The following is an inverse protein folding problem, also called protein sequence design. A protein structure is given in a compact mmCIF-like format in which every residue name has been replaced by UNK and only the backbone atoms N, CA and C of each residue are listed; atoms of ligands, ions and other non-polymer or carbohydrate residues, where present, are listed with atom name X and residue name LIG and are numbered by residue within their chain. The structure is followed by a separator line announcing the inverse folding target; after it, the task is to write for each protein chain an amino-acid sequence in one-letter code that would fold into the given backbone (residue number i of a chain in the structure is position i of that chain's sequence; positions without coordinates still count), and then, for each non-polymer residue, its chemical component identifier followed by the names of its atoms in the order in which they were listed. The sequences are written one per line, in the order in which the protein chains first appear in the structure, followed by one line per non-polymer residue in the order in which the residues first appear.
data_IF_872137272805
#
_entry.id   IF_872137272805
#
_cell.length_a   1.000
_cell.length_b   1.000
_cell.length_c   1.000
_cell.angle_alpha   90.00
_cell.angle_beta   90.00
_cell.angle_gamma   90.00
#
_symmetry.space_group_name_H-M   'P 1'
#
loop_
_entity.id
_entity.type
_entity.pdbx_description
1 polymer ?
#
# COMPACT_ATOMS: atom_id res chain seq x y z
N UNK A 1 18.59 26.81 21.27
CA UNK A 1 19.23 27.21 20.14
C UNK A 1 17.77 26.13 19.32
N UNK A 2 17.76 26.93 18.30
CA UNK A 2 16.50 26.16 17.32
C UNK A 2 17.69 25.87 16.56
N UNK A 3 17.22 24.44 16.14
CA UNK A 3 17.77 23.71 14.96
C UNK A 3 16.83 24.35 14.14
N UNK A 4 17.32 25.00 13.58
CA UNK A 4 16.85 25.39 12.09
C UNK A 4 17.64 24.22 10.71
N UNK A 5 16.16 23.40 10.51
CA UNK A 5 16.75 22.37 9.62
C UNK A 5 16.92 22.39 8.31
N UNK A 6 18.15 22.03 7.95
CA UNK A 6 18.65 22.42 6.60
C UNK A 6 17.72 21.52 5.86
N UNK A 7 16.42 21.16 5.96
CA UNK A 7 15.90 20.58 4.80
C UNK A 7 14.03 20.83 5.23
N UNK A 8 13.94 21.85 5.52
CA UNK A 8 12.81 22.17 5.30
C UNK A 8 12.17 22.36 3.82
N UNK A 9 12.05 21.54 3.19
CA UNK A 9 11.57 21.58 1.71
C UNK A 9 9.82 21.47 2.15
N UNK A 10 9.18 21.69 2.63
CA UNK A 10 7.48 21.65 2.87
C UNK A 10 7.13 20.28 2.35
N UNK A 11 7.90 19.45 2.70
CA UNK A 11 7.89 18.39 2.41
C UNK A 11 6.85 17.44 3.97
N UNK A 12 5.69 16.94 4.30
CA UNK A 12 5.19 16.65 5.45
C UNK A 12 4.38 15.14 5.05
N UNK A 13 4.98 14.20 6.12
CA UNK A 13 4.15 12.93 5.61
C UNK A 13 3.36 12.57 7.08
N UNK A 14 2.17 12.56 7.11
CA UNK A 14 1.36 11.92 8.39
C UNK A 14 -0.08 11.79 8.13
N UNK A 15 -0.75 10.83 9.10
CA UNK A 15 -2.17 10.58 9.34
C UNK A 15 -2.83 11.71 8.54
N UNK A 16 -3.78 10.87 7.94
CA UNK A 16 -5.28 12.08 7.31
C UNK A 16 -6.04 11.32 7.52
N UNK A 17 -7.44 11.85 7.22
CA UNK A 17 -9.21 11.03 7.30
C UNK A 17 -8.82 10.65 6.22
N UNK A 18 -9.45 9.17 6.21
CA UNK A 18 -9.85 8.57 5.29
C UNK A 18 -11.00 9.30 3.69
N UNK A 19 -12.05 9.93 4.44
CA UNK A 19 -12.62 10.93 3.17
C UNK A 19 -11.38 11.87 2.55
N UNK A 20 -10.41 12.09 3.36
CA UNK A 20 -9.52 13.43 2.69
C UNK A 20 -9.00 12.22 1.43
N UNK A 21 -8.66 10.81 1.96
CA UNK A 21 -7.36 10.03 1.31
C UNK A 21 -8.53 9.56 -0.24
N UNK A 22 -9.69 9.22 -0.12
CA UNK A 22 -10.86 8.84 -0.78
C UNK A 22 -10.91 9.97 -1.90
N UNK A 23 -11.14 11.25 -1.66
CA UNK A 23 -11.27 12.16 -2.73
C UNK A 23 -10.22 12.92 -3.11
N UNK A 24 -8.86 12.09 -2.74
CA UNK A 24 -7.53 12.36 -3.94
C UNK A 24 -7.20 10.93 -4.82
N UNK A 25 -8.26 10.01 -4.36
CA UNK A 25 -8.31 8.58 -4.55
C UNK A 25 -9.02 9.11 -5.85
N UNK A 26 -9.94 9.54 -6.03
CA UNK A 26 -10.85 9.65 -6.86
C UNK A 26 -10.56 10.53 -7.86
N UNK A 27 -9.98 11.85 -7.64
CA UNK A 27 -9.07 13.16 -7.94
C UNK A 27 -8.18 12.32 -9.13
N UNK A 28 -7.42 11.89 -8.47
CA UNK A 28 -6.32 11.00 -9.66
C UNK A 28 -6.66 9.92 -9.96
N UNK A 29 -7.48 9.36 -10.16
CA UNK A 29 -8.57 8.30 -11.09
C UNK A 29 -7.74 7.31 -10.49
N UNK A 30 -7.62 6.67 -9.39
CA UNK A 30 -7.22 5.20 -8.57
C UNK A 30 -8.21 4.29 -9.26
N UNK A 31 -7.37 3.21 -10.05
CA UNK A 31 -8.31 2.72 -10.71
C UNK A 31 -9.54 1.56 -9.69
N UNK A 32 -9.11 1.47 -8.61
CA UNK A 32 -9.85 1.20 -7.30
C UNK A 32 -10.35 1.78 -6.85
N UNK A 33 -10.73 3.06 -6.97
CA UNK A 33 -11.26 4.19 -6.14
C UNK A 33 -10.89 4.16 -4.91
N UNK A 34 -12.08 4.72 -4.02
CA UNK A 34 -11.63 5.47 -2.54
C UNK A 34 -11.86 3.41 -1.99
N UNK A 35 -11.42 3.71 -0.45
CA UNK A 35 -11.52 3.04 0.58
C UNK A 35 -12.04 2.28 1.61
N UNK A 36 -12.94 1.51 0.67
CA UNK A 36 -14.45 1.36 1.58
C UNK A 36 -14.07 -0.24 2.29
N UNK A 37 -13.72 -0.18 3.63
CA UNK A 37 -13.55 -1.42 4.13
C UNK A 37 -14.00 -1.48 5.72
N UNK A 38 -15.35 -1.11 6.13
CA UNK A 38 -15.78 -0.34 7.23
C UNK A 38 -15.57 -2.05 8.45
N UNK A 39 -15.30 -2.68 8.06
CA UNK A 39 -15.10 -4.20 8.79
C UNK A 39 -13.70 -4.29 8.85
N UNK A 40 -12.58 -3.67 8.55
CA UNK A 40 -11.77 -4.47 8.40
C UNK A 40 -10.65 -3.43 9.90
N UNK A 41 -9.46 -4.48 10.46
CA UNK A 41 -8.98 -3.86 11.08
C UNK A 41 -8.00 -3.38 10.59
N UNK A 42 -6.51 -2.20 11.37
CA UNK A 42 -5.58 -1.80 10.98
C UNK A 42 -5.63 -0.76 9.95
N UNK A 43 -7.39 -0.12 9.87
CA UNK A 43 -7.76 0.88 8.70
C UNK A 43 -6.79 2.33 9.28
N UNK A 44 -6.07 2.77 8.35
CA UNK A 44 -5.40 4.18 8.46
C UNK A 44 -5.07 4.43 6.90
N UNK A 45 -4.79 5.80 6.44
CA UNK A 45 -4.32 6.62 5.66
C UNK A 45 -3.77 7.41 5.87
N UNK A 46 -1.98 7.50 5.36
CA UNK A 46 -1.70 8.74 5.60
C UNK A 46 -1.01 9.66 3.85
N UNK A 47 -0.60 10.78 4.31
CA UNK A 47 -0.21 11.64 3.03
C UNK A 47 0.93 12.22 3.15
N UNK A 48 1.76 12.36 2.25
CA UNK A 48 2.49 13.03 1.76
C UNK A 48 2.06 14.77 0.99
N UNK A 49 2.30 15.46 1.73
CA UNK A 49 2.31 16.65 1.65
C UNK A 49 3.34 17.63 1.06
N UNK A 50 3.29 18.77 0.32
CA UNK A 50 4.19 19.65 -0.41
C UNK A 50 3.69 20.90 -0.34
N UNK A 51 3.96 22.09 0.34
CA UNK A 51 3.70 23.23 1.41
C UNK A 51 2.29 23.09 1.37
N UNK A 52 1.91 22.17 2.45
CA UNK A 52 0.32 22.07 2.78
C UNK A 52 -0.31 21.12 1.91
N UNK A 53 -0.43 21.06 0.18
CA UNK A 53 -0.76 20.33 -0.29
C UNK A 53 -0.66 18.99 -0.62
N UNK A 54 -1.72 18.06 -0.55
CA UNK A 54 -1.76 16.75 -0.49
C UNK A 54 -0.90 16.15 -1.96
N UNK A 55 0.03 15.27 -2.00
CA UNK A 55 0.33 15.08 -3.43
C UNK A 55 0.31 13.27 -3.92
N UNK A 56 0.59 12.54 -2.15
CA UNK A 56 -0.06 11.55 -2.32
C UNK A 56 -0.53 10.70 -0.94
N UNK A 57 -1.11 9.70 -1.25
CA UNK A 57 -1.17 8.72 -0.49
C UNK A 57 -1.07 7.29 -0.87
N UNK A 58 -1.42 6.83 0.73
CA UNK A 58 -1.36 5.36 1.20
C UNK A 58 -2.05 4.80 2.06
N UNK A 59 -2.91 4.13 1.71
CA UNK A 59 -4.33 3.32 2.96
C UNK A 59 -3.95 2.15 2.87
N UNK A 60 -3.97 1.67 4.64
CA UNK A 60 -3.61 0.88 5.19
C UNK A 60 -4.69 -0.08 5.44
N UNK A 61 -4.84 -1.33 5.31
CA UNK A 61 -6.01 -1.89 6.02
C UNK A 61 -5.66 -3.83 6.41
N UNK A 62 -6.45 -4.28 7.47
CA UNK A 62 -5.80 -5.73 7.40
C UNK A 62 -5.97 -6.50 6.67
N UNK A 63 -5.40 -7.73 6.19
CA UNK A 63 -5.97 -8.62 5.19
C UNK A 63 -7.72 -9.06 5.02
N UNK A 64 -8.10 -8.64 3.71
CA UNK A 64 -9.87 -9.25 3.48
C UNK A 64 -9.67 -10.58 3.98
N UNK A 65 -8.88 -11.77 3.65
CA UNK A 65 -8.71 -12.70 3.65
C UNK A 65 -8.18 -13.22 5.23
N UNK A 66 -8.29 -14.46 5.48
CA UNK A 66 -7.41 -15.18 6.57
C UNK A 66 -6.01 -15.19 5.95
N UNK A 67 -5.64 -15.40 5.59
CA UNK A 67 -4.02 -15.88 4.29
C UNK A 67 -3.92 -15.41 3.34
N UNK A 68 -2.71 -14.74 2.68
CA UNK A 68 -2.52 -14.41 1.53
C UNK A 68 -2.83 -16.16 0.39
N UNK A 69 -3.32 -15.64 -0.79
CA UNK A 69 -3.35 -17.22 -1.79
C UNK A 69 -2.35 -16.91 -2.60
N UNK A 70 -1.28 -18.29 -2.54
CA UNK A 70 -0.57 -18.29 -2.78
C UNK A 70 0.91 -18.16 -2.01
N UNK A 71 0.91 -18.02 -0.52
CA UNK A 71 1.78 -17.63 0.39
C UNK A 71 0.63 -17.27 1.69
N UNK A 72 0.96 -18.75 2.07
CA UNK A 72 -0.82 -19.32 3.55
C UNK A 72 0.13 -18.41 4.33
N UNK A 73 1.36 -18.46 4.62
CA UNK A 73 1.90 -18.05 5.71
C UNK A 73 2.17 -16.52 6.62
N UNK A 74 1.65 -15.76 4.95
CA UNK A 74 1.05 -14.84 5.51
C UNK A 74 -0.62 -14.26 5.55
N UNK A 75 -0.29 -14.50 7.06
CA UNK A 75 -2.15 -14.23 7.77
C UNK A 75 -2.66 -13.08 8.06
N UNK A 76 -3.99 -12.91 9.02
CA UNK A 76 -4.07 -11.58 9.74
C UNK A 76 -3.39 -11.20 10.80
N UNK A 77 -2.73 -12.04 11.67
CA UNK A 77 -2.13 -11.95 12.47
C UNK A 77 -0.56 -11.42 12.55
N UNK A 78 -0.46 -12.14 11.35
CA UNK A 78 1.20 -11.54 10.67
C UNK A 78 1.31 -10.41 9.72
N UNK A 79 0.72 -10.10 9.14
CA UNK A 79 0.45 -9.05 8.14
C UNK A 79 -0.12 -8.00 7.99
N UNK A 80 -0.08 -6.56 7.31
CA UNK A 80 -1.13 -5.81 7.02
C UNK A 80 -1.02 -5.48 5.82
N UNK A 81 -2.40 -4.68 5.03
CA UNK A 81 -1.69 -4.74 3.43
C UNK A 81 -1.76 -3.04 3.67
N UNK A 82 -0.84 -3.16 2.20
CA UNK A 82 -0.83 -1.94 1.55
C UNK A 82 -1.61 -1.60 0.62
N UNK A 83 -2.94 -1.22 0.58
CA UNK A 83 -4.53 -1.65 0.13
C UNK A 83 -4.80 -0.56 -1.40
N UNK A 84 -4.09 1.05 -0.39
CA UNK A 84 -4.22 1.77 -1.76
C UNK A 84 -2.37 2.43 -1.68
N UNK A 85 -1.86 3.11 -3.02
CA UNK A 85 -0.84 3.69 -3.31
C UNK A 85 -1.44 4.22 -4.50
N UNK A 86 -0.96 5.86 -4.11
CA UNK A 86 -1.63 6.67 -5.19
C UNK A 86 -1.16 8.23 -5.30
N UNK A 87 -0.65 9.17 -6.47
CA UNK A 87 -0.40 10.15 -6.10
C UNK A 87 -0.78 10.71 -7.45
N UNK A 88 -0.75 12.15 -7.10
CA UNK A 88 -1.00 13.15 -8.80
C UNK A 88 0.03 13.23 -9.22
N UNK A 89 1.30 12.61 -9.30
CA UNK A 89 2.67 12.18 -10.19
C UNK A 89 3.04 11.13 -9.75
N UNK A 90 3.32 10.00 -10.82
CA UNK A 90 3.57 8.72 -10.53
C UNK A 90 4.66 8.35 -10.05
N UNK A 91 5.96 9.47 -9.99
CA UNK A 91 7.19 9.19 -9.58
C UNK A 91 7.16 9.43 -8.19
N UNK A 92 6.42 10.26 -7.61
CA UNK A 92 5.62 10.65 -5.83
C UNK A 92 4.87 9.37 -5.39
N UNK A 93 4.74 8.24 -5.84
CA UNK A 93 4.29 6.77 -5.38
C UNK A 93 5.29 6.13 -5.16
N UNK A 94 6.88 6.32 -5.45
CA UNK A 94 7.85 5.77 -4.71
C UNK A 94 8.50 6.26 -3.31
N UNK A 95 8.15 7.58 -3.26
CA UNK A 95 8.71 8.32 -2.43
C UNK A 95 7.39 7.99 -1.41
N UNK A 96 6.29 7.85 -1.72
CA UNK A 96 4.95 7.85 -0.41
C UNK A 96 5.31 6.15 0.05
N UNK A 97 5.49 5.11 -1.14
CA UNK A 97 5.68 3.62 -0.35
C UNK A 97 6.98 3.67 0.81
N UNK A 98 8.04 4.40 0.39
CA UNK A 98 9.26 4.56 1.60
C UNK A 98 9.50 5.04 2.11
N UNK A 99 8.19 5.91 2.79
CA UNK A 99 7.69 6.79 3.76
C UNK A 99 6.97 5.80 4.59
N UNK A 100 5.78 5.31 4.35
CA UNK A 100 5.01 4.28 4.56
C UNK A 100 5.41 2.95 4.70
N UNK A 101 6.96 2.57 4.24
CA UNK A 101 7.73 1.50 4.95
C UNK A 101 8.26 2.09 5.89
N UNK A 102 8.79 2.95 6.10
CA UNK A 102 9.84 3.40 6.82
C UNK A 102 9.07 4.18 8.86
N UNK A 103 8.05 4.88 7.84
CA UNK A 103 7.22 5.75 9.45
C UNK A 103 5.85 4.60 9.64
N UNK A 104 5.42 4.02 8.77
CA UNK A 104 3.94 4.08 8.90
C UNK A 104 3.96 2.68 9.47
N UNK A 105 4.31 1.66 7.92
CA UNK A 105 4.48 0.31 8.89
C UNK A 105 4.72 -0.04 10.12
N UNK A 106 5.98 0.22 10.76
CA UNK A 106 6.54 -0.26 12.15
C UNK A 106 4.94 0.17 13.22
N UNK A 107 4.38 0.94 13.07
CA UNK A 107 3.50 1.28 14.05
C UNK A 107 1.96 0.35 13.63
N UNK A 108 2.26 -0.77 13.00
CA UNK A 108 1.09 -1.75 12.90
C UNK A 108 1.71 -2.97 13.67
N UNK A 109 2.71 -2.86 14.37
CA UNK A 109 3.53 -4.09 15.19
C UNK A 109 3.63 -5.65 13.96
N UNK A 110 3.00 -5.55 13.05
CA UNK A 110 3.12 -6.58 12.01
C UNK A 110 4.24 -7.02 11.70
N UNK A 111 4.86 -8.76 11.61
CA UNK A 111 6.05 -8.88 10.46
C UNK A 111 6.25 -8.21 8.94
N UNK A 112 4.63 -8.52 8.46
CA UNK A 112 5.04 -8.57 7.15
C UNK A 112 3.62 -7.18 7.14
N UNK A 113 4.52 -6.65 5.54
CA UNK A 113 3.29 -5.99 4.90
C UNK A 113 3.01 -6.82 3.56
N UNK A 114 2.11 -6.44 2.87
CA UNK A 114 1.74 -7.18 1.58
C UNK A 114 0.64 -5.62 0.86
N UNK A 115 1.10 -6.00 -0.31
CA UNK A 115 0.60 -5.19 -1.23
C UNK A 115 0.39 -5.86 -2.73
N UNK A 116 -1.03 -5.82 -3.53
CA UNK A 116 -1.52 -6.20 -4.75
C UNK A 116 -1.20 -5.16 -5.45
N UNK A 117 -0.35 -5.60 -6.83
CA UNK A 117 -0.30 -4.77 -7.72
C UNK A 117 -0.69 -5.23 -8.63
N UNK A 118 -1.85 -4.53 -9.35
CA UNK A 118 -2.31 -5.30 -11.21
C UNK A 118 -1.52 -5.55 -12.10
N UNK A 119 -1.18 -6.55 -12.67
CA UNK A 119 -0.04 -6.86 -13.27
C UNK A 119 -0.28 -6.38 -14.77
N UNK A 120 -1.68 -6.07 -15.16
CA UNK A 120 -2.04 -5.81 -16.73
C UNK A 120 -1.40 -3.92 -16.82
N UNK A 121 -1.61 -3.56 -15.53
CA UNK A 121 -1.90 -1.92 -15.78
C UNK A 121 -0.14 -1.65 -15.37
N UNK A 122 0.79 -2.56 -14.86
CA UNK A 122 2.07 -1.61 -13.87
C UNK A 122 3.16 -3.02 -13.92
N UNK A 123 4.31 -2.38 -13.94
CA UNK A 123 5.47 -3.50 -14.19
C UNK A 123 5.84 -4.06 -13.10
N UNK A 124 5.09 -3.24 -11.66
CA UNK A 124 5.89 -3.61 -10.55
C UNK A 124 7.11 -2.68 -9.88
N UNK A 125 7.89 -1.59 -10.79
CA UNK A 125 9.26 -1.02 -10.68
C UNK A 125 9.06 -0.56 -9.12
N UNK A 126 7.73 0.38 -8.60
CA UNK A 126 7.58 0.97 -7.62
C UNK A 126 8.26 -0.51 -6.38
N UNK A 127 7.52 -0.93 -6.76
CA UNK A 127 7.94 -2.19 -5.28
C UNK A 127 9.31 -3.12 -5.38
N UNK A 128 9.70 -3.61 -6.55
CA UNK A 128 11.12 -4.12 -6.85
C UNK A 128 12.21 -2.92 -6.26
N UNK A 129 12.10 -1.85 -6.90
CA UNK A 129 13.15 -0.65 -6.58
C UNK A 129 13.08 -0.40 -5.55
N UNK A 130 11.89 -0.45 -4.39
CA UNK A 130 11.98 -0.19 -2.67
C UNK A 130 12.55 -1.74 -1.82
N UNK A 131 12.61 -2.27 -2.94
CA UNK A 131 13.39 -3.84 -1.81
C UNK A 131 12.21 -5.14 -1.75
N UNK A 132 10.69 -4.72 -1.98
CA UNK A 132 9.59 -5.87 -1.83
C UNK A 132 9.85 -6.83 -2.92
N UNK A 133 9.84 -8.12 -2.39
CA UNK A 133 9.95 -9.55 -2.53
C UNK A 133 8.56 -10.09 -3.40
N UNK A 134 8.30 -10.13 -4.98
CA UNK A 134 7.38 -10.88 -5.23
C UNK A 134 7.09 -12.49 -5.19
N UNK A 135 6.06 -12.72 -4.10
CA UNK A 135 5.73 -14.01 -3.65
C UNK A 135 4.77 -14.78 -4.37
N UNK A 136 3.76 -14.47 -4.70
CA UNK A 136 2.81 -15.42 -5.24
C UNK A 136 1.76 -14.21 -6.80
N UNK A 137 1.46 -14.84 -7.69
CA UNK A 137 0.29 -14.50 -8.62
C UNK A 137 -1.00 -15.39 -8.54
N UNK A 138 -2.13 -13.98 -8.18
CA UNK A 138 -3.23 -14.37 -8.47
C UNK A 138 -4.39 -14.05 -9.69
N UNK A 139 -4.43 -15.26 -10.33
CA UNK A 139 -5.20 -14.89 -11.23
C UNK A 139 -6.39 -14.52 -11.38
N UNK A 140 -7.08 -13.85 -11.91
CA UNK A 140 -8.03 -13.48 -12.48
C UNK A 140 -9.32 -14.24 -12.18
N UNK A 141 -10.33 -14.67 -11.17
CA UNK A 141 -11.09 -15.20 -10.78
C UNK A 141 -12.69 -14.89 -11.56
N UNK A 142 -12.84 -15.12 -12.46
CA UNK A 142 -14.59 -14.60 -13.28
C UNK A 142 -14.68 -13.06 -12.67
N UNK A 143 -16.37 -12.44 -13.04
CA UNK A 143 -16.70 -11.38 -12.75
C UNK A 143 -17.09 -11.77 -11.11
N UNK A 144 -16.79 -9.99 -10.20
CA UNK A 144 -17.43 -10.41 -8.55
C UNK A 144 -19.19 -10.15 -9.40
N UNK A 145 -19.49 -11.56 -8.62
CA UNK A 145 -21.05 -11.25 -8.93
C UNK A 145 -21.82 -10.01 -8.04
N UNK A 146 -21.33 -9.09 -7.07
CA UNK A 146 -21.71 -8.64 -6.02
C UNK A 146 -21.64 -6.98 -6.36
N UNK A 147 -20.49 -6.88 -7.05
CA UNK A 147 -20.18 -5.59 -7.46
C UNK A 147 -20.00 -5.58 -8.96
N UNK A 148 -20.33 -6.02 -10.18
CA UNK A 148 -20.07 -6.55 -11.29
C UNK A 148 -18.37 -6.50 -11.60
N UNK A 149 -17.52 -6.27 -11.10
CA UNK A 149 -16.37 -5.95 -11.44
C UNK A 149 -15.72 -7.07 -11.88
N UNK A 150 -14.88 -6.82 -12.93
CA UNK A 150 -14.23 -8.25 -13.35
C UNK A 150 -12.94 -8.36 -12.72
N UNK A 151 -12.70 -9.48 -11.79
CA UNK A 151 -11.30 -9.77 -11.06
C UNK A 151 -9.79 -9.68 -12.00
N UNK A 152 -9.48 -8.88 -11.59
CA UNK A 152 -7.64 -8.96 -12.01
C UNK A 152 -6.60 -9.90 -11.87
N UNK A 153 -5.89 -10.18 -12.77
CA UNK A 153 -4.17 -10.44 -12.42
C UNK A 153 -3.40 -9.99 -11.23
N UNK A 154 -3.28 -10.05 -10.77
CA UNK A 154 -2.46 -9.47 -9.62
C UNK A 154 -1.14 -9.99 -9.29
N UNK A 155 -0.19 -9.21 -9.10
CA UNK A 155 1.30 -9.86 -8.25
C UNK A 155 1.05 -9.41 -6.92
N UNK A 156 1.71 -10.29 -6.01
CA UNK A 156 1.30 -9.94 -4.15
C UNK A 156 3.08 -9.84 -4.04
N UNK A 157 3.41 -8.61 -3.42
CA UNK A 157 4.22 -8.08 -3.16
C UNK A 157 4.66 -8.05 -1.38
N UNK A 158 5.50 -8.43 -0.68
CA UNK A 158 5.96 -9.11 0.53
C UNK A 158 6.99 -7.92 1.11
N UNK A 159 6.59 -6.94 1.94
CA UNK A 159 8.15 -6.80 2.93
C UNK A 159 8.27 -6.97 4.04
N UNK A 160 9.43 -7.28 4.98
CA UNK A 160 10.75 -7.65 4.33
C UNK A 160 10.95 -8.84 3.65
N UNK A 161 11.84 -8.73 2.60
CA UNK A 161 12.18 -9.95 2.08
C UNK A 161 12.45 -10.96 2.70
N UNK A 162 11.63 -12.58 2.56
CA UNK A 162 12.40 -13.45 2.96
C UNK A 162 13.28 -13.86 2.42
N UNK A 163 14.60 -13.92 3.32
CA UNK A 163 15.78 -14.43 3.14
C UNK A 163 15.64 -15.94 2.76
N UNK A 164 15.91 -16.13 1.30
CA UNK A 164 15.77 -17.62 0.52
C UNK A 164 16.63 -18.58 1.56
N UNK A 165 17.75 -18.87 2.39
CA UNK A 165 18.09 -18.87 2.90
C UNK A 165 18.44 -20.16 4.22
N UNK A 166 16.79 -19.80 4.48
CA UNK A 166 16.53 -20.80 6.02
C UNK A 166 15.40 -21.81 5.06
N UNK A 167 15.48 -22.61 4.19
CA UNK A 167 15.07 -23.98 4.15
C UNK A 167 15.95 -25.10 4.90
N UNK A 168 15.51 -25.62 5.91
CA UNK A 168 15.77 -26.47 6.91
C UNK A 168 16.24 -27.82 5.79
#
# INVERSE_FOLDING_TARGET
VSQTSLLDCGVTWRGIGLPEANAALEAWSHKMGGMHRPCAADVAAHGLLHDGRLVAVACTAGLIRETVAGAPWLNRGNAVELARLCADRTSLCRVALRLWRVFTFPTFGRAYAVSYQDADLHSGNTYRFDGWQRVSFARAGGEDRRSGRKARNKWVWVWPPQNTKQSP
#
